data_IF_839760455507
#
_entry.id   IF_839760455507
#
_cell.length_a   1.000
_cell.length_b   1.000
_cell.length_c   1.000
_cell.angle_alpha   90.00
_cell.angle_beta   90.00
_cell.angle_gamma   90.00
#
_symmetry.space_group_name_H-M   'P 1'
#
loop_
_entity.id
_entity.type
_entity.pdbx_description
1 polymer ?
#
# COMPACT_ATOMS: atom_id res chain seq x y z
N UNK A 1 -9.59 -29.15 -22.51
CA UNK A 1 -9.18 -29.68 -20.77
C UNK A 1 -7.74 -29.44 -20.49
N UNK A 2 -6.96 -29.44 -21.31
CA UNK A 2 -5.43 -29.62 -20.91
C UNK A 2 -4.72 -28.64 -21.13
N UNK A 3 -5.12 -27.54 -21.86
CA UNK A 3 -5.32 -25.74 -22.23
C UNK A 3 -5.25 -24.83 -20.61
N UNK A 4 -6.68 -25.01 -20.39
CA UNK A 4 -6.89 -24.23 -19.32
C UNK A 4 -5.84 -24.83 -17.61
N UNK A 5 -5.13 -26.09 -18.02
CA UNK A 5 -4.94 -26.47 -16.52
C UNK A 5 -2.95 -26.04 -16.80
N UNK A 6 -2.42 -25.99 -17.83
CA UNK A 6 -1.52 -25.25 -18.63
C UNK A 6 -1.12 -23.74 -18.20
N UNK A 7 -2.38 -22.91 -18.39
CA UNK A 7 -2.60 -21.61 -17.73
C UNK A 7 -2.46 -21.59 -16.71
N UNK A 8 -3.37 -22.08 -15.90
CA UNK A 8 -3.48 -22.29 -14.41
C UNK A 8 -2.48 -22.71 -13.43
N UNK A 9 -1.33 -23.80 -14.24
CA UNK A 9 0.10 -23.98 -13.69
C UNK A 9 1.05 -23.18 -13.79
N UNK A 10 0.87 -22.07 -14.79
CA UNK A 10 2.19 -21.38 -14.96
C UNK A 10 2.01 -20.05 -14.78
N UNK A 11 0.61 -19.66 -13.62
CA UNK A 11 0.95 -18.67 -12.70
C UNK A 11 0.40 -19.35 -11.31
N UNK A 12 0.99 -19.15 -10.09
CA UNK A 12 0.21 -19.50 -9.12
C UNK A 12 -0.08 -18.45 -9.03
N UNK A 13 -1.42 -19.31 -8.46
CA UNK A 13 -2.45 -18.01 -8.49
C UNK A 13 -2.66 -16.86 -8.08
N UNK A 14 -2.96 -15.70 -9.08
CA UNK A 14 -3.31 -14.66 -8.62
C UNK A 14 -4.31 -14.00 -7.89
N UNK A 15 -5.25 -15.15 -6.97
CA UNK A 15 -6.32 -15.27 -6.39
C UNK A 15 -6.10 -14.95 -4.85
N UNK A 16 -6.51 -13.93 -4.41
CA UNK A 16 -6.35 -13.33 -3.61
C UNK A 16 -7.02 -14.44 -2.14
N UNK A 17 -6.25 -15.00 -1.06
CA UNK A 17 -7.02 -16.24 -0.36
C UNK A 17 -7.35 -15.87 0.85
N UNK A 18 -7.76 -14.36 0.97
CA UNK A 18 -8.08 -13.81 2.35
C UNK A 18 -7.69 -12.16 1.82
N UNK A 19 -8.69 -11.61 2.80
CA UNK A 19 -8.39 -10.05 3.36
C UNK A 19 -7.37 -9.55 3.36
N UNK A 20 -6.41 -10.30 4.20
CA UNK A 20 -5.14 -10.13 4.37
C UNK A 20 -3.83 -10.55 3.53
N UNK A 21 -4.42 -11.10 2.79
CA UNK A 21 -3.62 -11.96 1.85
C UNK A 21 -2.47 -11.27 1.14
N UNK A 22 -1.07 -11.13 1.20
CA UNK A 22 -0.13 -10.73 0.50
C UNK A 22 0.45 -11.52 -0.57
N UNK A 23 0.58 -12.97 -0.87
CA UNK A 23 1.12 -13.42 -1.59
C UNK A 23 1.36 -13.23 -3.13
N UNK A 24 0.67 -11.90 -3.56
CA UNK A 24 1.12 -11.31 -4.97
C UNK A 24 1.94 -9.99 -4.70
N UNK A 25 2.31 -10.01 -3.76
CA UNK A 25 3.62 -9.02 -3.27
C UNK A 25 5.21 -9.70 -3.22
N UNK A 26 5.97 -8.68 -3.84
CA UNK A 26 7.61 -9.06 -3.69
C UNK A 26 7.75 -9.26 -2.08
N UNK A 27 8.64 -10.50 -2.20
CA UNK A 27 9.20 -11.07 -0.77
C UNK A 27 9.97 -9.49 -0.09
N UNK A 28 10.80 -9.09 -1.21
CA UNK A 28 11.82 -7.80 -0.60
C UNK A 28 10.94 -6.92 0.51
N UNK A 29 9.36 -6.59 -0.14
CA UNK A 29 9.39 -5.52 0.27
C UNK A 29 8.49 -6.01 1.29
N UNK A 30 7.95 -7.80 1.72
CA UNK A 30 7.53 -7.66 2.91
C UNK A 30 8.32 -8.74 4.20
N UNK A 31 9.89 -8.75 3.82
CA UNK A 31 11.11 -9.38 4.51
C UNK A 31 11.48 -7.91 5.81
N UNK A 32 11.01 -6.53 4.57
CA UNK A 32 11.15 -5.42 6.07
C UNK A 32 9.92 -5.48 6.96
N UNK A 33 10.32 -5.06 7.87
CA UNK A 33 9.54 -4.44 8.98
C UNK A 33 9.21 -2.92 8.66
N UNK A 34 7.85 -2.86 8.61
CA UNK A 34 7.12 -1.52 8.61
C UNK A 34 8.20 -0.46 9.81
N UNK A 35 8.78 0.50 9.29
CA UNK A 35 9.03 1.62 10.11
C UNK A 35 9.06 3.39 8.93
N UNK A 36 9.17 4.20 9.63
CA UNK A 36 9.12 5.62 9.08
C UNK A 36 10.32 6.06 8.89
N UNK A 37 11.10 5.90 7.84
CA UNK A 37 12.76 6.54 7.79
C UNK A 37 12.83 8.27 8.43
N UNK A 38 13.65 8.33 8.72
CA UNK A 38 14.39 9.85 9.05
C UNK A 38 14.46 10.93 8.34
N UNK A 39 13.81 12.21 8.71
CA UNK A 39 13.90 13.18 7.99
C UNK A 39 14.80 13.96 7.92
N UNK A 40 15.60 14.58 7.25
CA UNK A 40 16.52 15.90 8.01
C UNK A 40 15.63 16.95 8.32
N UNK A 41 16.04 17.59 9.57
CA UNK A 41 15.33 18.50 10.36
C UNK A 41 15.18 19.64 9.40
N UNK A 42 16.78 20.58 8.84
CA UNK A 42 16.99 21.38 7.99
C UNK A 42 16.20 21.59 6.97
N UNK A 43 16.59 20.26 6.40
CA UNK A 43 15.44 20.32 4.99
C UNK A 43 14.12 20.26 4.87
N UNK A 44 13.53 19.93 6.29
CA UNK A 44 11.80 20.36 6.47
C UNK A 44 11.85 21.47 6.83
N UNK A 45 12.45 22.22 7.84
CA UNK A 45 12.29 23.49 8.21
C UNK A 45 12.27 24.63 7.10
N UNK A 46 13.08 24.06 5.50
CA UNK A 46 13.59 25.17 4.87
C UNK A 46 12.50 25.00 4.15
N UNK A 47 11.70 23.87 3.43
CA UNK A 47 10.28 23.78 2.86
C UNK A 47 9.11 24.92 2.94
N UNK A 48 9.14 25.20 1.90
CA UNK A 48 7.54 26.27 1.92
C UNK A 48 6.57 25.00 1.67
N UNK A 49 5.55 25.29 3.23
CA UNK A 49 4.94 24.74 3.67
C UNK A 49 3.29 25.06 2.46
N UNK A 50 3.35 26.46 2.09
CA UNK A 50 1.98 26.54 1.55
C UNK A 50 2.10 25.71 0.31
N UNK A 51 2.90 24.80 -0.11
CA UNK A 51 3.17 24.09 -1.18
C UNK A 51 2.06 22.88 -1.13
N UNK A 52 1.60 22.74 0.28
CA UNK A 52 0.78 21.60 0.52
C UNK A 52 -0.31 22.14 0.89
N UNK A 53 -1.38 22.92 0.74
CA UNK A 53 -2.10 23.51 1.53
C UNK A 53 -2.94 22.98 0.38
N UNK A 54 -4.52 22.78 1.10
CA UNK A 54 -5.07 22.16 0.48
C UNK A 54 -5.04 20.56 0.35
N UNK A 55 -3.75 20.04 1.17
CA UNK A 55 -3.45 18.17 0.96
C UNK A 55 -4.41 17.32 1.12
N UNK A 56 -5.32 18.07 2.51
CA UNK A 56 -5.78 17.06 3.25
C UNK A 56 -7.37 16.49 3.16
N UNK A 57 -7.28 15.45 2.45
CA UNK A 57 -8.66 15.13 1.92
C UNK A 57 -9.37 13.87 3.00
N UNK A 58 -10.45 14.14 3.36
CA UNK A 58 -11.23 12.70 3.56
C UNK A 58 -12.39 12.26 2.70
N UNK A 59 -12.24 11.26 1.91
CA UNK A 59 -13.12 10.44 1.56
C UNK A 59 -14.68 10.82 2.70
N UNK A 60 -15.84 11.42 2.07
CA UNK A 60 -17.05 11.46 2.81
C UNK A 60 -17.77 10.45 3.43
N UNK A 61 -17.35 9.30 2.41
CA UNK A 61 -18.09 7.75 2.51
C UNK A 61 -17.44 7.28 3.94
N UNK A 62 -16.14 7.58 4.33
CA UNK A 62 -15.65 6.72 5.35
C UNK A 62 -15.27 8.14 6.84
N UNK A 63 -16.33 9.30 6.71
CA UNK A 63 -15.93 9.38 8.05
C UNK A 63 -16.92 8.66 9.31
N UNK A 64 -17.70 7.79 9.13
CA UNK A 64 -18.01 7.00 10.17
C UNK A 64 -17.01 5.96 11.02
N UNK A 65 -16.20 5.65 10.10
CA UNK A 65 -14.94 4.99 10.43
C UNK A 65 -13.67 5.56 11.51
N UNK A 66 -14.04 7.27 11.19
CA UNK A 66 -13.18 7.82 12.00
C UNK A 66 -13.47 8.48 13.35
N UNK A 67 -14.75 8.37 13.97
CA UNK A 67 -15.33 8.80 14.61
C UNK A 67 -15.67 7.54 15.87
N UNK A 68 -14.88 6.56 15.97
CA UNK A 68 -14.97 5.65 17.17
C UNK A 68 -13.61 5.04 17.84
#
# INVERSE_FOLDING_TARGET
KKIKKFVLNRFPSLTQKSASDYNNFDREFLSEKPKLSYSDKNLIESMDQSAFDGFSFINPKFEQILNK
#
